data_IF_714034883308
#
_entry.id   IF_714034883308
#
_cell.length_a   1.000
_cell.length_b   1.000
_cell.length_c   1.000
_cell.angle_alpha   90.00
_cell.angle_beta   90.00
_cell.angle_gamma   90.00
#
_symmetry.space_group_name_H-M   'P 1'
#
loop_
_entity.id
_entity.type
_entity.pdbx_description
1 polymer ?
#
# COMPACT_ATOMS: atom_id res chain seq x y z
N UNK A 1 -11.23 -8.54 13.80
CA UNK A 1 -9.94 -8.41 14.12
C UNK A 1 -9.01 -9.46 13.13
N UNK A 2 -7.67 -8.40 12.42
CA UNK A 2 -7.14 -9.03 11.73
C UNK A 2 -5.73 -9.46 11.97
N UNK A 3 -5.42 -10.02 11.09
CA UNK A 3 -3.55 -10.55 11.71
C UNK A 3 -3.13 -9.53 11.70
N UNK A 4 -2.99 -8.22 11.20
CA UNK A 4 -2.23 -6.98 11.48
C UNK A 4 -3.27 -6.36 12.18
N UNK A 5 -4.14 -6.59 12.82
CA UNK A 5 -4.69 -5.66 14.27
C UNK A 5 -4.04 -6.61 15.43
N UNK A 6 -3.50 -7.80 15.33
CA UNK A 6 -3.07 -8.70 16.09
C UNK A 6 -1.07 -8.49 16.37
N UNK A 7 -0.65 -7.95 15.25
CA UNK A 7 0.51 -7.29 15.54
C UNK A 7 0.61 -6.26 15.84
N UNK A 8 -0.38 -4.94 15.74
CA UNK A 8 -0.48 -3.96 16.15
C UNK A 8 -0.50 -3.98 17.78
N UNK A 9 -1.56 -5.21 18.15
CA UNK A 9 -1.84 -5.34 19.76
C UNK A 9 -0.61 -6.30 20.78
N UNK A 10 0.56 -6.80 19.44
CA UNK A 10 1.98 -7.46 20.62
C UNK A 10 1.03 -9.23 20.67
N UNK A 11 0.26 -9.31 19.85
CA UNK A 11 -0.24 -10.73 20.13
C UNK A 11 0.50 -11.73 18.91
N UNK A 12 1.54 -10.85 17.79
CA UNK A 12 1.76 -12.34 16.97
C UNK A 12 3.01 -11.10 16.95
N UNK A 13 4.58 -11.99 16.41
CA UNK A 13 6.14 -11.01 16.39
C UNK A 13 5.62 -10.85 15.20
N UNK A 14 6.39 -9.69 14.98
CA UNK A 14 6.77 -9.44 13.60
C UNK A 14 7.86 -8.95 13.59
N UNK A 15 8.70 -8.72 12.14
CA UNK A 15 10.02 -7.93 11.75
C UNK A 15 9.58 -6.86 11.96
N UNK A 16 9.51 -6.34 12.18
CA UNK A 16 9.38 -4.45 12.66
C UNK A 16 10.43 -3.62 12.19
N UNK A 17 10.46 -2.82 11.19
CA UNK A 17 11.44 -1.87 10.59
C UNK A 17 11.23 -0.51 10.57
N UNK A 18 9.86 0.03 11.28
CA UNK A 18 9.70 1.38 11.42
C UNK A 18 8.30 1.01 12.22
N UNK A 19 8.00 2.26 13.61
CA UNK A 19 6.90 2.62 14.08
C UNK A 19 7.17 4.36 14.41
N UNK A 20 5.85 4.81 14.49
CA UNK A 20 5.40 5.81 15.03
C UNK A 20 4.36 5.76 15.86
N UNK A 21 3.82 7.10 16.33
CA UNK A 21 2.52 7.23 16.69
C UNK A 21 1.13 6.66 16.08
N UNK A 22 1.43 7.21 14.76
CA UNK A 22 0.71 6.75 13.44
C UNK A 22 0.58 5.50 12.77
N UNK A 23 1.53 4.97 12.48
CA UNK A 23 2.21 3.79 11.46
C UNK A 23 2.97 2.90 12.07
N UNK A 24 3.18 1.53 11.50
CA UNK A 24 3.28 0.68 12.05
C UNK A 24 3.92 -0.53 10.39
N UNK A 25 5.49 -0.62 10.31
CA UNK A 25 6.22 -1.22 9.23
C UNK A 25 6.49 -2.06 9.25
N UNK A 26 6.89 -3.07 8.46
CA UNK A 26 7.73 -4.73 9.32
C UNK A 26 7.79 -5.45 7.90
N UNK A 27 8.63 -6.24 7.81
CA UNK A 27 8.73 -7.12 6.82
C UNK A 27 7.87 -7.80 6.67
N UNK A 28 7.77 -8.29 5.18
CA UNK A 28 5.85 -9.75 4.46
C UNK A 28 6.69 -10.82 4.71
N UNK A 29 6.40 -11.83 5.62
CA UNK A 29 7.28 -13.06 5.52
C UNK A 29 6.64 -14.01 4.64
N UNK A 30 6.08 -13.65 3.85
CA UNK A 30 5.45 -14.42 2.58
C UNK A 30 6.02 -13.14 1.17
N UNK A 31 7.05 -13.06 0.89
CA UNK A 31 7.69 -12.10 0.23
C UNK A 31 7.61 -12.45 -1.36
N UNK A 32 7.23 -11.21 -1.86
CA UNK A 32 7.37 -11.27 -3.52
C UNK A 32 8.80 -11.25 -4.02
N UNK A 33 9.46 -10.66 -3.03
CA UNK A 33 10.85 -10.55 -3.54
C UNK A 33 11.66 -9.89 -1.62
N UNK A 34 13.00 -10.36 -1.65
CA UNK A 34 13.68 -9.66 -0.57
C UNK A 34 13.65 -8.74 -0.30
N UNK A 35 13.33 -8.20 0.91
CA UNK A 35 12.93 -6.46 1.26
C UNK A 35 11.29 -6.54 0.87
N UNK A 36 10.61 -7.14 0.57
CA UNK A 36 9.28 -6.56 0.12
C UNK A 36 8.59 -6.74 1.78
N UNK A 37 8.14 -5.49 2.00
CA UNK A 37 8.29 -4.72 3.47
C UNK A 37 6.83 -3.89 3.36
N UNK A 38 5.95 -3.54 4.47
CA UNK A 38 4.48 -3.59 4.22
C UNK A 38 4.55 -2.25 5.37
N UNK A 39 3.49 -1.27 4.82
CA UNK A 39 3.47 -0.52 5.68
C UNK A 39 2.30 -0.32 6.26
N UNK A 40 1.47 -0.37 7.40
CA UNK A 40 0.07 0.14 8.07
C UNK A 40 -0.15 1.21 8.78
N UNK A 41 -1.68 1.80 8.61
CA UNK A 41 -1.73 2.60 9.69
C UNK A 41 -2.02 1.96 11.04
N UNK A 42 -2.44 2.28 12.17
CA UNK A 42 -1.89 1.88 13.34
C UNK A 42 -4.17 2.13 13.31
N UNK A 43 -4.57 3.14 12.69
CA UNK A 43 -5.78 2.96 12.74
C UNK A 43 -6.43 1.84 11.95
N UNK A 44 -7.82 1.14 12.02
CA UNK A 44 -7.37 0.01 11.70
C UNK A 44 -9.02 0.00 11.07
N UNK A 45 -8.55 0.28 9.67
CA UNK A 45 -9.54 0.60 8.69
C UNK A 45 -9.51 -0.81 7.51
N UNK A 46 -10.43 -0.94 6.73
CA UNK A 46 -10.19 -2.61 6.16
C UNK A 46 -9.68 -1.17 4.39
N UNK A 47 -10.17 -0.17 4.10
CA UNK A 47 -10.21 0.64 2.84
C UNK A 47 -9.36 1.90 3.12
N UNK A 48 -8.34 2.01 2.20
CA UNK A 48 -8.02 3.68 1.87
C UNK A 48 -9.01 4.29 2.14
N UNK A 49 -9.75 4.51 1.41
CA UNK A 49 -11.30 5.63 1.11
C UNK A 49 -11.75 6.28 2.79
N UNK A 50 -11.45 4.53 3.97
CA UNK A 50 -12.08 5.05 5.41
C UNK A 50 -11.14 5.77 6.25
N UNK A 51 -9.84 5.47 5.84
CA UNK A 51 -9.07 6.41 6.85
C UNK A 51 -9.27 7.95 7.21
N UNK A 52 -8.89 8.24 8.16
CA UNK A 52 -8.56 9.91 8.87
C UNK A 52 -7.41 10.28 7.78
N UNK A 53 -7.65 11.60 8.01
CA UNK A 53 -6.88 13.14 7.38
C UNK A 53 -5.42 12.65 7.97
N UNK A 54 -5.41 12.20 9.43
CA UNK A 54 -4.22 12.35 10.06
C UNK A 54 -3.61 11.00 9.78
N UNK A 55 -4.21 9.58 9.08
CA UNK A 55 -3.67 8.72 8.67
C UNK A 55 -2.99 8.83 7.58
N UNK A 56 -3.80 9.22 6.79
CA UNK A 56 -3.85 9.39 5.18
C UNK A 56 -2.22 10.50 5.60
N UNK A 57 -1.73 11.00 6.18
CA UNK A 57 -0.65 12.31 5.84
C UNK A 57 0.14 11.44 6.58
N UNK A 58 0.35 10.94 7.58
CA UNK A 58 1.36 9.96 8.07
C UNK A 58 1.57 8.81 7.39
N UNK A 59 0.69 7.87 6.70
CA UNK A 59 1.47 7.36 5.61
C UNK A 59 2.34 7.93 4.17
N UNK A 60 1.62 8.97 4.04
CA UNK A 60 2.19 9.58 2.85
C UNK A 60 3.61 10.06 3.14
N UNK A 61 4.07 10.92 4.42
CA UNK A 61 5.01 11.11 4.89
C UNK A 61 6.17 9.88 4.99
N UNK A 62 5.58 8.91 5.61
CA UNK A 62 6.35 8.18 5.85
C UNK A 62 7.18 6.91 4.31
N UNK A 63 6.19 6.86 3.21
CA UNK A 63 6.07 5.95 2.15
C UNK A 63 7.77 6.05 1.35
N UNK A 64 7.86 7.64 1.37
CA UNK A 64 9.23 8.03 0.57
C UNK A 64 10.24 7.49 1.54
N UNK A 65 10.64 7.94 2.70
CA UNK A 65 11.62 7.06 3.53
C UNK A 65 11.55 6.04 3.62
N UNK A 66 10.42 5.36 3.84
CA UNK A 66 10.83 3.91 3.94
C UNK A 66 11.45 3.27 2.63
N UNK A 67 10.69 3.46 1.66
CA UNK A 67 11.13 3.13 0.11
C UNK A 67 12.45 3.21 -0.17
N UNK A 68 13.17 4.84 0.52
CA UNK A 68 14.83 4.66 0.60
C UNK A 68 15.32 3.89 1.02
N UNK A 69 14.80 3.83 2.27
CA UNK A 69 15.50 2.56 3.57
C UNK A 69 15.73 0.97 2.85
N UNK A 70 14.50 0.85 2.00
CA UNK A 70 14.44 -0.22 1.61
C UNK A 70 15.34 -0.60 0.57
N UNK A 71 15.13 0.51 -0.02
CA UNK A 71 16.42 0.08 -1.33
C UNK A 71 17.56 0.40 -0.93
N UNK A 72 18.12 1.60 0.24
CA UNK A 72 19.45 0.91 0.75
C UNK A 72 19.60 -0.26 1.04
N UNK A 73 19.26 -0.96 1.84
CA UNK A 73 18.95 -2.35 2.39
C UNK A 73 19.29 -3.21 1.59
N UNK A 74 18.65 -2.99 -0.05
CA UNK A 74 18.37 -4.16 -0.73
C UNK A 74 19.04 -3.94 -2.10
N UNK A 75 20.17 -3.06 -2.07
CA UNK A 75 20.73 -2.76 -3.11
C UNK A 75 19.49 -2.39 -4.26
N UNK A 76 18.57 -2.74 -4.45
CA UNK A 76 17.20 -2.66 -5.60
C UNK A 76 17.44 -1.12 -5.79
N UNK A 77 17.32 -0.77 -7.00
CA UNK A 77 17.29 0.52 -7.71
C UNK A 77 15.47 0.75 -8.37
N UNK A 78 14.70 -0.20 -8.04
CA UNK A 78 13.97 -0.12 -8.75
C UNK A 78 12.71 -0.87 -7.89
N UNK A 79 11.80 -0.56 -7.70
CA UNK A 79 10.44 -1.25 -6.68
C UNK A 79 9.00 -0.74 -7.14
N UNK A 80 8.16 -1.03 -6.41
CA UNK A 80 6.63 -1.24 -6.81
C UNK A 80 6.11 -0.91 -5.19
N UNK A 81 5.17 0.31 -5.31
CA UNK A 81 4.28 0.43 -4.23
C UNK A 81 2.96 0.06 -4.58
N UNK A 82 1.98 -0.79 -3.47
CA UNK A 82 0.45 -1.40 -4.04
C UNK A 82 0.17 -1.60 -3.08
N UNK A 83 -1.13 -0.71 -3.44
CA UNK A 83 -2.12 -0.64 -2.28
C UNK A 83 -3.42 -1.34 -2.84
N UNK A 84 -3.82 -2.34 -2.06
CA UNK A 84 -5.90 -3.28 -2.36
C UNK A 84 -6.35 -2.76 -1.92
N UNK A 85 -7.46 -2.48 -2.88
CA UNK A 85 -8.84 -2.44 -1.61
C UNK A 85 -9.58 -3.29 -2.11
N UNK A 86 -10.36 -4.14 -1.34
CA UNK A 86 -11.37 -5.43 -1.63
C UNK A 86 -10.55 -6.78 -2.67
N UNK A 87 -10.83 -7.63 -2.32
CA UNK A 87 -10.45 -8.95 -2.46
C UNK A 87 -10.58 -9.01 -4.15
N UNK A 88 -11.24 -8.58 -4.66
CA UNK A 88 -11.20 -8.69 -6.58
C UNK A 88 -9.94 -7.67 -6.68
N UNK A 89 -9.68 -6.92 -6.27
CA UNK A 89 -8.27 -5.82 -5.92
C UNK A 89 -6.89 -6.99 -5.63
N UNK A 90 -7.25 -7.88 -4.78
CA UNK A 90 -6.19 -8.47 -4.81
C UNK A 90 -5.68 -8.30 -3.10
N UNK A 91 -6.65 -7.85 -2.34
CA UNK A 91 -6.63 -7.48 -0.88
C UNK A 91 -6.96 -8.76 -0.09
N UNK A 92 -5.88 -9.41 0.95
CA UNK A 92 -6.16 -10.44 1.60
C UNK A 92 -6.23 -10.18 2.99
N UNK A 93 -5.86 -9.49 3.30
CA UNK A 93 -5.80 -9.04 4.75
C UNK A 93 -6.96 -7.61 4.90
N UNK A 94 -8.09 -7.56 5.71
CA UNK A 94 -8.67 -6.42 5.62
C UNK A 94 -8.11 -5.07 6.61
N UNK A 95 -7.37 -4.69 6.35
CA UNK A 95 -6.71 -3.66 7.14
C UNK A 95 -5.38 -2.92 6.07
N UNK A 96 -5.89 -1.71 5.90
CA UNK A 96 -4.98 -1.05 5.10
C UNK A 96 -3.51 -1.19 5.19
N UNK A 97 -2.86 -1.78 4.07
CA UNK A 97 -1.77 -1.30 3.98
C UNK A 97 -0.83 -1.37 2.94
N UNK A 98 0.24 -0.60 2.46
CA UNK A 98 0.91 -0.90 1.22
C UNK A 98 1.96 -1.70 1.44
N UNK A 99 2.32 -1.94 -0.04
CA UNK A 99 3.30 -3.19 -0.16
C UNK A 99 4.62 -2.19 -0.65
N UNK A 100 5.91 -2.29 -0.23
CA UNK A 100 7.15 -1.67 -0.84
C UNK A 100 7.91 -3.16 -1.49
N UNK A 101 7.66 -3.43 -2.70
CA UNK A 101 8.36 -4.76 -3.34
C UNK A 101 9.65 -4.25 -4.18
N UNK A 102 10.71 -4.82 -4.00
CA UNK A 102 11.70 -4.36 -4.55
C UNK A 102 11.95 -5.14 -5.74
N UNK A 103 12.26 -4.40 -7.01
CA UNK A 103 12.46 -5.35 -8.05
C UNK A 103 13.63 -5.53 -8.48
N UNK A 104 14.38 -6.48 -9.17
CA UNK A 104 15.42 -6.92 -10.08
C UNK A 104 15.17 -7.43 -11.34
N UNK A 105 15.80 -7.16 -11.83
CA UNK A 105 15.63 -7.22 -13.68
C UNK A 105 15.48 -8.95 -13.52
N UNK A 106 14.25 -9.34 -14.25
CA UNK A 106 13.90 -10.70 -14.69
C UNK A 106 13.55 -11.75 -13.30
N UNK A 107 13.04 -10.93 -12.38
CA UNK A 107 12.72 -11.60 -11.17
C UNK A 107 11.48 -12.03 -11.28
N UNK A 108 10.42 -12.42 -12.44
CA UNK A 108 9.44 -13.24 -12.08
C UNK A 108 8.44 -12.48 -11.43
N UNK A 109 8.07 -11.46 -11.18
CA UNK A 109 6.49 -10.70 -10.51
C UNK A 109 5.86 -10.54 -11.31
N UNK A 110 5.72 -11.19 -12.33
CA UNK A 110 4.48 -10.22 -13.41
C UNK A 110 3.37 -9.05 -13.55
N UNK A 111 4.07 -8.03 -13.13
CA UNK A 111 3.39 -7.21 -13.10
C UNK A 111 3.40 -6.44 -14.47
N UNK A 112 2.35 -7.11 -15.55
CA UNK A 112 2.61 -6.45 -16.62
C UNK A 112 1.10 -5.54 -16.72
N UNK A 113 1.13 -4.49 -17.85
CA UNK A 113 0.41 -3.60 -18.34
C UNK A 113 0.02 -3.88 -19.23
N UNK A 114 -1.68 -4.06 -19.21
CA UNK A 114 -2.45 -4.25 -20.67
C UNK A 114 -3.42 -2.53 -20.80
N UNK A 115 -3.15 -1.99 -21.58
CA UNK A 115 -3.63 -0.77 -21.73
C UNK A 115 -5.00 -1.10 -22.35
N UNK A 116 -5.86 -0.42 -22.36
CA UNK A 116 -6.90 -0.14 -23.05
C UNK A 116 -7.16 1.07 -23.75
N UNK A 117 -8.16 1.58 -24.11
CA UNK A 117 -8.48 3.07 -24.71
C UNK A 117 -9.65 3.82 -24.15
N UNK A 118 -9.59 5.28 -24.22
CA UNK A 118 -10.63 5.63 -23.49
C UNK A 118 -11.16 6.47 -24.61
N UNK A 119 -12.64 6.21 -24.46
CA UNK A 119 -13.79 6.75 -25.38
C UNK A 119 -13.75 8.33 -24.92
N UNK A 120 -14.45 9.40 -26.08
CA UNK A 120 -14.40 10.32 -25.47
C UNK A 120 -14.96 10.81 -24.80
N UNK A 121 -16.55 10.43 -24.99
CA UNK A 121 -17.81 10.46 -24.66
C UNK A 121 -17.65 9.90 -22.74
N UNK A 122 -17.23 8.95 -22.62
CA UNK A 122 -16.93 8.36 -21.71
C UNK A 122 -16.11 9.35 -20.61
N UNK A 123 -14.54 9.93 -21.13
CA UNK A 123 -13.93 10.51 -20.30
C UNK A 123 -14.47 11.82 -20.06
N UNK A 124 -15.20 12.23 -20.99
CA UNK A 124 -16.15 13.78 -20.12
C UNK A 124 -17.11 13.79 -19.12
N UNK A 125 -17.84 12.29 -19.45
CA UNK A 125 -18.81 11.75 -18.31
C UNK A 125 -18.39 11.78 -17.09
N UNK A 126 -17.06 10.86 -17.31
CA UNK A 126 -15.94 10.19 -15.98
C UNK A 126 -15.57 11.47 -15.38
N UNK A 127 -14.81 12.68 -15.76
CA UNK A 127 -14.10 13.59 -15.81
C UNK A 127 -14.91 14.30 -14.85
N UNK A 128 -16.92 14.49 -15.40
CA UNK A 128 -17.22 15.50 -14.90
C UNK A 128 -18.05 14.63 -13.26
N UNK A 129 -18.19 13.45 -13.45
CA UNK A 129 -19.10 12.57 -12.24
C UNK A 129 -17.80 12.61 -10.89
N UNK A 130 -16.59 12.24 -11.44
CA UNK A 130 -15.42 12.61 -10.26
C UNK A 130 -15.53 13.94 -9.40
N UNK A 131 -15.10 15.18 -10.39
CA UNK A 131 -15.04 15.95 -9.78
C UNK A 131 -16.36 17.04 -8.94
N UNK A 132 -17.68 15.97 -9.67
CA UNK A 132 -18.82 16.79 -8.69
C UNK A 132 -18.78 15.66 -7.17
N UNK A 133 -18.27 14.25 -7.26
CA UNK A 133 -18.27 13.41 -6.62
C UNK A 133 -17.12 14.14 -4.97
N UNK A 134 -15.73 14.66 -5.97
CA UNK A 134 -14.72 15.23 -4.80
C UNK A 134 -15.14 16.09 -3.98
N UNK A 135 -16.04 17.21 -4.76
CA UNK A 135 -16.96 18.48 -4.14
C UNK A 135 -17.76 18.03 -3.18
N UNK A 136 -18.88 16.78 -2.94
CA UNK A 136 -19.94 16.15 -1.84
C UNK A 136 -18.78 15.46 -0.89
N UNK A 137 -17.59 15.50 -1.05
CA UNK A 137 -16.52 14.56 0.12
C UNK A 137 -15.29 15.42 0.48
#
# INVERSE_FOLDING_TARGET
MTIFSKILDGEIPAYKVYEDDHVFAFLDIGPLSQGHTLLIPKERKAHLHELSEDSAAALGRTLPKLCRAVMAATGATHYNVLQNNGSHAGQVVMHVHFHIIPRVGGDGLGLGWNSGSLDEADATRLQAAISQALEDH
#
